data_IF_956078806339
#
_entry.id   IF_956078806339
#
_cell.length_a   1.000
_cell.length_b   1.000
_cell.length_c   1.000
_cell.angle_alpha   90.00
_cell.angle_beta   90.00
_cell.angle_gamma   90.00
#
_symmetry.space_group_name_H-M   'P 1'
#
loop_
_entity.id
_entity.type
_entity.pdbx_description
1 polymer ?
#
# COMPACT_ATOMS: atom_id res chain seq x y z
N UNK A 1 17.85 -20.72 44.17
CA UNK A 1 18.33 -20.31 43.12
C UNK A 1 18.59 -21.41 41.92
N UNK A 2 18.09 -21.14 40.82
CA UNK A 2 18.68 -21.59 39.35
C UNK A 2 19.72 -21.25 39.00
N UNK A 3 20.75 -22.37 38.93
CA UNK A 3 21.98 -21.98 38.00
C UNK A 3 21.57 -21.74 36.81
N UNK A 4 22.75 -21.46 36.18
CA UNK A 4 22.61 -21.06 34.72
C UNK A 4 24.17 -21.70 34.66
N UNK A 5 23.89 -22.94 33.71
CA UNK A 5 25.43 -23.64 33.08
C UNK A 5 25.44 -23.02 31.56
N UNK A 6 26.74 -22.95 31.70
CA UNK A 6 27.39 -22.12 30.12
C UNK A 6 27.59 -23.76 29.36
N UNK A 7 26.42 -23.77 28.04
CA UNK A 7 26.51 -24.81 27.29
C UNK A 7 27.00 -24.20 25.88
N UNK A 8 28.05 -24.90 25.46
CA UNK A 8 28.71 -24.59 24.23
C UNK A 8 27.53 -24.62 22.74
N UNK A 9 27.67 -23.92 22.14
CA UNK A 9 26.55 -23.92 21.26
C UNK A 9 27.14 -24.82 20.23
N UNK A 10 26.48 -25.79 19.70
CA UNK A 10 26.92 -27.02 18.52
C UNK A 10 26.94 -26.48 16.93
N UNK A 11 27.61 -26.77 16.36
CA UNK A 11 28.31 -26.74 14.99
C UNK A 11 27.24 -26.41 14.12
N UNK A 12 26.14 -27.45 14.30
CA UNK A 12 24.79 -26.90 13.42
C UNK A 12 24.16 -26.11 13.80
N UNK A 13 24.05 -25.49 15.12
CA UNK A 13 22.87 -24.67 15.37
C UNK A 13 23.72 -23.48 14.93
N UNK A 14 24.79 -23.27 15.26
CA UNK A 14 26.11 -22.02 14.65
C UNK A 14 25.74 -21.93 13.00
N UNK A 15 25.83 -23.27 12.17
CA UNK A 15 25.56 -22.82 10.86
C UNK A 15 24.40 -22.35 10.24
N UNK A 16 23.07 -23.09 11.34
CA UNK A 16 21.74 -22.74 10.93
C UNK A 16 21.40 -21.15 10.78
N UNK A 17 21.50 -20.78 12.59
CA UNK A 17 21.48 -19.42 12.43
C UNK A 17 21.96 -18.22 11.55
N UNK A 18 23.08 -18.72 11.06
CA UNK A 18 23.85 -17.91 9.83
C UNK A 18 23.12 -17.77 8.89
N UNK A 19 22.52 -18.42 8.13
CA UNK A 19 21.78 -19.09 6.77
C UNK A 19 19.77 -18.46 7.05
N UNK A 20 19.51 -18.88 8.21
CA UNK A 20 18.01 -19.04 8.78
C UNK A 20 17.22 -17.64 8.15
N UNK A 21 17.98 -16.43 8.31
CA UNK A 21 17.46 -15.35 8.33
C UNK A 21 17.29 -14.15 6.70
N UNK A 22 17.62 -15.37 6.04
CA UNK A 22 17.44 -15.01 4.17
C UNK A 22 16.14 -14.55 4.38
N UNK A 23 14.79 -15.39 4.30
CA UNK A 23 13.59 -14.79 4.14
C UNK A 23 13.20 -13.45 4.83
N UNK A 24 13.03 -13.63 6.14
CA UNK A 24 12.92 -12.24 7.25
C UNK A 24 13.74 -11.43 6.86
N UNK A 25 14.79 -11.91 6.50
CA UNK A 25 15.66 -9.65 6.16
C UNK A 25 15.00 -9.90 4.48
N UNK A 26 14.66 -10.67 3.49
CA UNK A 26 13.81 -10.19 2.08
C UNK A 26 12.11 -9.11 2.47
N UNK A 27 11.62 -10.41 3.65
CA UNK A 27 9.69 -9.78 4.13
C UNK A 27 10.57 -8.40 4.66
N UNK A 28 11.75 -8.27 5.54
CA UNK A 28 11.81 -6.87 5.81
C UNK A 28 12.02 -5.72 5.26
N UNK A 29 12.93 -6.27 3.86
CA UNK A 29 13.45 -5.77 2.64
C UNK A 29 12.02 -4.84 1.61
N UNK A 30 10.97 -6.02 1.39
CA UNK A 30 9.94 -5.83 1.15
C UNK A 30 8.93 -5.23 2.39
N UNK A 31 8.88 -5.31 3.34
CA UNK A 31 8.12 -4.26 4.18
C UNK A 31 8.30 -2.56 4.57
N UNK A 32 9.62 -2.35 3.88
CA UNK A 32 10.32 -1.01 3.83
C UNK A 32 9.85 -0.42 2.61
N UNK A 33 9.95 -1.35 1.34
CA UNK A 33 9.01 -0.94 -0.03
C UNK A 33 8.11 -0.71 0.22
N UNK A 34 7.41 0.49 0.35
CA UNK A 34 6.19 1.27 0.01
C UNK A 34 4.76 0.74 0.00
N UNK A 35 3.74 1.51 0.67
CA UNK A 35 2.39 1.78 -0.07
C UNK A 35 1.76 0.73 -0.44
N UNK A 36 1.91 -0.58 0.10
CA UNK A 36 0.97 -1.09 -0.14
C UNK A 36 -0.88 -0.39 -0.06
N UNK A 37 -0.89 -0.79 -1.31
CA UNK A 37 -2.81 -0.26 -1.68
C UNK A 37 -3.87 -0.92 -0.92
N UNK A 38 -4.41 -0.28 -0.20
CA UNK A 38 -5.62 -1.23 0.82
C UNK A 38 -6.47 -1.49 -0.53
N UNK A 39 -6.61 -3.13 -0.33
CA UNK A 39 -7.45 -3.38 -1.34
C UNK A 39 -8.08 -4.68 -0.95
N UNK A 40 -9.41 -4.66 -1.53
CA UNK A 40 -10.31 -5.95 -1.14
C UNK A 40 -10.61 -6.72 -2.63
N UNK A 41 -9.69 -6.55 -3.45
CA UNK A 41 -9.33 -7.80 -4.27
C UNK A 41 -8.28 -8.61 -4.19
N UNK A 42 -8.30 -9.90 -3.82
CA UNK A 42 -7.12 -10.56 -3.53
C UNK A 42 -6.01 -11.02 -4.51
N UNK A 43 -6.67 -10.62 -6.26
CA UNK A 43 -5.52 -10.82 -6.73
C UNK A 43 -4.66 -9.56 -7.01
N UNK A 44 -4.69 -8.64 -7.04
CA UNK A 44 -4.76 -7.27 -6.50
C UNK A 44 -3.33 -7.23 -5.35
N UNK A 45 -3.71 -7.51 -4.65
CA UNK A 45 -2.76 -8.05 -3.05
C UNK A 45 -1.37 -9.06 -4.32
N UNK A 46 -1.64 -10.32 -4.58
CA UNK A 46 -0.69 -11.08 -4.62
C UNK A 46 -0.01 -10.12 -6.13
N UNK A 47 -0.73 -9.83 -7.28
CA UNK A 47 0.50 -9.00 -7.81
C UNK A 47 1.27 -7.83 -7.78
N UNK A 48 0.92 -6.90 -6.67
CA UNK A 48 1.40 -6.42 -5.68
C UNK A 48 2.56 -6.82 -4.97
N UNK A 49 2.51 -7.87 -4.38
CA UNK A 49 3.50 -8.38 -3.79
C UNK A 49 4.36 -9.06 -4.72
N UNK A 50 4.21 -9.59 -5.85
CA UNK A 50 5.31 -10.16 -6.89
C UNK A 50 6.62 -9.11 -7.83
N UNK A 51 5.39 -7.53 -7.81
CA UNK A 51 5.98 -6.75 -8.17
C UNK A 51 7.00 -6.14 -6.82
N UNK A 52 7.00 -6.03 -5.30
CA UNK A 52 7.86 -5.27 -4.87
C UNK A 52 8.71 -6.45 -4.50
N UNK A 53 8.32 -8.48 -4.57
CA UNK A 53 9.93 -9.16 -4.90
C UNK A 53 11.06 -8.56 -6.01
N UNK A 54 10.16 -8.51 -6.97
CA UNK A 54 10.89 -8.38 -8.49
C UNK A 54 11.71 -6.72 -7.87
N UNK A 55 11.17 -5.86 -7.45
CA UNK A 55 11.88 -4.55 -7.08
C UNK A 55 12.48 -4.87 -5.91
N UNK A 56 12.83 -5.85 -5.33
CA UNK A 56 13.48 -5.90 -4.69
C UNK A 56 15.06 -6.74 -4.87
N UNK A 57 14.71 -7.71 -5.49
CA UNK A 57 15.48 -8.61 -6.30
C UNK A 57 16.46 -7.92 -7.48
N UNK A 58 15.97 -6.66 -8.14
CA UNK A 58 16.24 -5.70 -8.97
C UNK A 58 17.47 -5.06 -8.07
N UNK A 59 16.79 -4.43 -6.76
CA UNK A 59 17.86 -3.53 -6.25
C UNK A 59 18.76 -4.41 -5.50
N UNK A 60 18.94 -6.16 -5.12
CA UNK A 60 20.17 -6.89 -5.00
C UNK A 60 21.01 -6.86 -5.78
N UNK A 61 20.47 -7.16 -7.31
CA UNK A 61 21.10 -7.00 -8.59
C UNK A 61 21.89 -5.52 -8.75
N UNK A 62 21.25 -4.55 -8.82
CA UNK A 62 21.86 -3.12 -8.62
C UNK A 62 23.17 -2.70 -7.66
N UNK A 63 23.05 -3.23 -6.65
CA UNK A 63 23.89 -3.71 -5.70
C UNK A 63 25.17 -3.84 -5.63
N UNK A 64 25.29 -5.48 -6.23
CA UNK A 64 26.15 -6.25 -6.57
C UNK A 64 26.70 -5.19 -8.25
N UNK A 65 26.48 -5.31 -9.13
CA UNK A 65 26.71 -4.53 -10.09
C UNK A 65 27.68 -3.41 -9.56
N UNK A 66 27.08 -2.35 -8.46
CA UNK A 66 27.60 -0.89 -8.32
C UNK A 66 29.00 -1.56 -7.70
N UNK A 67 28.74 -2.45 -6.93
CA UNK A 67 30.03 -3.29 -5.76
C UNK A 67 30.92 -3.67 -7.14
N UNK A 68 30.83 -4.35 -7.97
CA UNK A 68 32.06 -4.73 -9.08
C UNK A 68 32.67 -3.36 -9.89
N UNK A 69 32.02 -2.35 -10.46
CA UNK A 69 31.88 -1.41 -10.83
C UNK A 69 32.79 -0.29 -10.15
N UNK A 70 32.87 -0.63 -8.80
CA UNK A 70 33.35 0.59 -7.93
C UNK A 70 32.49 1.84 -7.63
N UNK A 71 30.81 1.69 -8.08
CA UNK A 71 30.15 2.95 -8.25
C UNK A 71 29.54 2.97 -6.95
N UNK A 72 28.87 3.99 -6.21
CA UNK A 72 28.16 3.98 -5.08
C UNK A 72 26.73 3.84 -5.79
N UNK A 73 25.97 2.65 -4.71
CA UNK A 73 24.79 1.96 -5.59
C UNK A 73 23.64 3.43 -5.03
N UNK A 74 22.66 3.86 -6.06
CA UNK A 74 21.55 4.05 -5.98
C UNK A 74 21.07 3.99 -4.28
N UNK A 75 20.54 4.78 -3.89
CA UNK A 75 19.44 4.60 -2.90
C UNK A 75 18.23 4.06 -3.74
N UNK A 76 17.64 2.73 -3.06
CA UNK A 76 16.37 1.85 -2.81
C UNK A 76 15.37 2.91 -3.65
N UNK A 77 15.09 3.89 -2.52
CA UNK A 77 13.76 4.67 -2.97
C UNK A 77 13.94 5.33 -4.22
N UNK A 78 15.04 6.10 -4.88
CA UNK A 78 15.05 6.25 -6.00
C UNK A 78 15.08 5.67 -7.40
N UNK A 79 15.81 4.22 -6.74
CA UNK A 79 15.39 2.69 -8.02
C UNK A 79 14.20 2.66 -8.29
N UNK A 80 13.17 2.62 -6.48
CA UNK A 80 11.65 2.56 -6.61
C UNK A 80 10.98 3.46 -7.58
N UNK A 81 11.44 5.05 -7.43
CA UNK A 81 11.07 6.58 -7.84
C UNK A 81 10.99 5.92 -9.76
N UNK A 82 12.47 5.97 -10.44
CA UNK A 82 12.78 5.52 -11.86
C UNK A 82 11.78 4.66 -12.32
N UNK A 83 11.64 3.13 -11.75
CA UNK A 83 10.86 2.56 -12.25
C UNK A 83 9.37 2.36 -12.21
N UNK A 84 8.65 4.00 -11.30
CA UNK A 84 7.58 4.34 -11.37
C UNK A 84 6.75 3.24 -10.43
N UNK A 85 7.09 2.55 -9.60
CA UNK A 85 6.64 1.65 -8.54
C UNK A 85 6.22 2.19 -7.39
N UNK A 86 6.31 3.12 -6.91
CA UNK A 86 5.78 4.40 -6.27
C UNK A 86 4.61 4.81 -7.08
N UNK A 87 3.79 4.71 -6.92
CA UNK A 87 2.13 5.11 -7.72
C UNK A 87 3.26 6.82 -7.56
N UNK A 88 3.17 7.43 -8.77
CA UNK A 88 3.09 8.84 -9.06
C UNK A 88 2.17 8.95 -7.55
N UNK A 89 2.58 10.27 -7.00
CA UNK A 89 1.65 10.87 -6.02
C UNK A 89 0.91 10.74 -7.17
N UNK A 90 -0.59 10.50 -6.40
CA UNK A 90 -1.90 10.23 -7.35
C UNK A 90 -1.92 11.51 -7.75
N UNK A 91 -2.03 12.44 -8.41
CA UNK A 91 -1.56 14.02 -8.19
C UNK A 91 -2.65 14.61 -7.82
N UNK A 92 -2.41 15.67 -6.74
CA UNK A 92 -3.00 15.59 -5.79
C UNK A 92 -4.70 15.19 -6.29
N UNK A 93 -4.99 14.10 -6.52
CA UNK A 93 -6.34 13.40 -7.18
C UNK A 93 -7.26 14.24 -6.97
N UNK A 94 -8.03 14.93 -7.79
CA UNK A 94 -8.93 15.65 -7.62
C UNK A 94 -10.10 15.15 -6.90
N UNK A 95 -10.46 15.50 -5.26
CA UNK A 95 -11.17 14.36 -5.10
C UNK A 95 -12.56 15.18 -5.19
N UNK A 96 -12.44 14.55 -6.56
CA UNK A 96 -14.29 15.02 -7.03
C UNK A 96 -15.59 13.81 -6.88
N UNK A 97 -16.60 14.81 -6.22
CA UNK A 97 -17.81 14.02 -5.72
C UNK A 97 -18.58 13.82 -7.10
N UNK A 98 -18.34 12.25 -7.37
CA UNK A 98 -19.30 11.60 -8.50
C UNK A 98 -20.34 10.47 -7.85
N UNK A 99 -21.15 10.74 -8.58
CA UNK A 99 -22.77 10.10 -8.44
C UNK A 99 -22.46 8.28 -8.23
N UNK A 100 -23.03 7.53 -7.09
CA UNK A 100 -23.16 6.21 -6.93
C UNK A 100 -23.56 5.71 -7.88
N UNK A 101 -24.58 5.65 -8.92
CA UNK A 101 -24.59 5.40 -9.83
C UNK A 101 -24.91 6.32 -10.78
N UNK A 102 -24.10 6.37 -12.17
CA UNK A 102 -24.98 7.12 -13.41
C UNK A 102 -26.22 6.26 -14.08
N UNK A 103 -26.83 6.72 -15.20
CA UNK A 103 -27.08 6.65 -16.69
C UNK A 103 -28.97 5.93 -16.07
N UNK A 104 -29.60 5.92 -15.12
CA UNK A 104 -30.53 5.70 -14.69
C UNK A 104 -31.87 6.52 -15.32
N UNK A 105 -33.05 5.71 -15.66
CA UNK A 105 -34.49 6.47 -15.50
C UNK A 105 -35.26 7.57 -14.53
N UNK A 106 -35.47 8.72 -15.10
CA UNK A 106 -35.84 9.42 -14.12
C UNK A 106 -36.31 9.33 -13.22
N UNK A 107 -37.09 8.18 -12.63
CA UNK A 107 -38.09 7.90 -12.21
C UNK A 107 -37.34 6.87 -10.92
N UNK A 108 -35.94 6.61 -10.80
CA UNK A 108 -35.29 5.66 -10.51
C UNK A 108 -34.54 6.05 -9.56
N UNK A 109 -34.26 7.37 -10.13
CA UNK A 109 -33.03 7.95 -9.16
C UNK A 109 -33.38 8.26 -7.35
N UNK A 110 -34.24 8.13 -6.94
CA UNK A 110 -34.78 7.85 -5.64
C UNK A 110 -34.20 7.78 -4.59
N UNK A 111 -34.18 6.30 -4.84
CA UNK A 111 -34.05 5.26 -4.19
C UNK A 111 -32.33 4.22 -4.25
N UNK A 112 -32.11 3.69 -5.68
CA UNK A 112 -31.14 2.83 -6.43
C UNK A 112 -29.77 3.34 -6.50
N UNK A 113 -28.92 2.67 -5.61
CA UNK A 113 -27.36 3.01 -5.88
C UNK A 113 -26.84 3.93 -4.56
N UNK A 114 -28.11 4.65 -3.51
CA UNK A 114 -27.82 5.24 -2.43
C UNK A 114 -26.59 4.34 -1.67
N UNK A 115 -25.54 4.74 -1.09
CA UNK A 115 -25.19 4.09 -0.14
C UNK A 115 -25.13 5.11 1.36
N UNK A 116 -24.55 4.10 2.47
CA UNK A 116 -24.24 4.86 3.73
C UNK A 116 -22.74 6.34 3.94
N UNK A 117 -23.31 7.09 4.34
CA UNK A 117 -22.13 7.75 4.68
C UNK A 117 -21.23 7.48 5.27
N UNK A 118 -20.13 7.42 5.25
CA UNK A 118 -18.60 6.81 5.90
C UNK A 118 -18.92 7.84 7.44
N UNK A 119 -19.08 9.29 7.34
CA UNK A 119 -18.39 9.74 8.31
C UNK A 119 -20.56 10.50 9.05
N UNK A 120 -21.47 10.31 8.76
CA UNK A 120 -22.39 10.25 9.47
C UNK A 120 -23.45 9.13 9.25
N UNK A 121 -23.31 8.57 8.45
CA UNK A 121 -24.30 7.20 8.24
C UNK A 121 -25.50 7.59 7.70
N UNK A 122 -25.78 8.88 7.33
CA UNK A 122 -26.85 9.00 6.42
C UNK A 122 -26.41 8.69 5.05
N UNK A 123 -27.91 8.41 4.53
CA UNK A 123 -27.96 8.23 2.76
C UNK A 123 -27.27 8.80 2.08
N UNK A 124 -26.54 8.57 0.79
CA UNK A 124 -25.83 9.91 0.77
C UNK A 124 -25.94 8.90 -1.37
N UNK A 125 -26.18 9.65 -2.33
CA UNK A 125 -25.95 9.39 -3.80
C UNK A 125 -24.50 9.49 -4.30
N UNK A 126 -23.68 9.95 -3.26
CA UNK A 126 -22.79 11.00 -3.41
C UNK A 126 -21.00 9.41 -3.16
N UNK A 127 -20.38 9.38 -3.64
CA UNK A 127 -18.95 9.40 -3.46
C UNK A 127 -17.86 9.97 -3.88
N UNK A 128 -16.57 9.83 -3.55
CA UNK A 128 -15.54 10.70 -3.69
C UNK A 128 -15.13 9.12 -4.78
N UNK A 129 -14.39 9.64 -6.14
CA UNK A 129 -13.79 8.61 -7.51
C UNK A 129 -12.74 8.36 -6.92
N UNK A 130 -11.56 9.31 -6.34
CA UNK A 130 -10.63 8.76 -6.04
C UNK A 130 -10.20 8.48 -4.71
N UNK A 131 -11.36 7.59 -4.04
CA UNK A 131 -11.17 7.31 -2.61
C UNK A 131 -12.09 6.11 -2.68
N UNK A 132 -13.15 5.95 -3.40
CA UNK A 132 -14.09 5.19 -3.21
C UNK A 132 -15.36 5.49 -2.40
N UNK A 133 -15.24 6.12 -1.63
CA UNK A 133 -15.81 6.25 -0.15
C UNK A 133 -17.18 7.17 -0.17
N UNK A 134 -18.16 6.78 0.40
CA UNK A 134 -19.44 7.50 0.34
C UNK A 134 -19.51 8.16 0.79
N UNK A 135 -19.91 9.86 0.92
CA UNK A 135 -19.80 11.13 1.43
C UNK A 135 -20.78 12.10 1.27
N UNK A 136 -21.48 12.62 1.65
CA UNK A 136 -22.41 13.55 1.87
C UNK A 136 -21.91 14.75 1.12
N UNK A 137 -22.50 15.44 -0.06
CA UNK A 137 -21.84 16.34 -0.72
C UNK A 137 -23.72 17.23 -0.56
N UNK A 138 -23.57 17.85 0.76
CA UNK A 138 -24.84 19.03 1.12
C UNK A 138 -24.35 20.16 1.70
N UNK A 139 -25.17 21.32 1.23
CA UNK A 139 -24.53 22.51 1.87
C UNK A 139 -24.18 22.71 3.18
N UNK A 140 -25.57 21.83 4.10
CA UNK A 140 -25.15 22.04 5.79
C UNK A 140 -24.84 20.93 5.89
N UNK A 141 -24.46 19.82 4.99
CA UNK A 141 -23.49 18.18 5.51
C UNK A 141 -22.64 18.38 4.82
N UNK A 142 -21.44 19.13 4.38
CA UNK A 142 -20.32 18.81 3.34
C UNK A 142 -19.53 17.60 4.03
N UNK A 143 -20.04 15.97 4.34
CA UNK A 143 -19.14 15.62 4.73
C UNK A 143 -17.63 15.22 3.16
N UNK A 144 -18.11 15.62 2.52
CA UNK A 144 -16.95 15.42 1.64
C UNK A 144 -16.05 15.88 1.41
N UNK A 145 -15.93 17.52 1.79
CA UNK A 145 -14.89 18.47 2.13
C UNK A 145 -14.18 17.72 3.75
N UNK A 146 -15.26 17.84 4.58
CA UNK A 146 -14.43 17.34 6.30
C UNK A 146 -13.59 16.27 6.07
N UNK A 147 -13.58 15.15 5.18
CA UNK A 147 -13.00 13.96 4.95
C UNK A 147 -11.65 14.04 4.60
N UNK A 148 -11.80 15.03 3.60
CA UNK A 148 -10.49 15.62 2.61
C UNK A 148 -9.85 16.67 2.87
N UNK A 149 -10.41 17.54 4.51
CA UNK A 149 -9.65 18.78 4.84
C UNK A 149 -8.66 18.20 5.69
N UNK A 150 -8.13 17.27 5.88
CA UNK A 150 -6.67 16.77 6.18
C UNK A 150 -5.43 16.31 5.72
N UNK A 151 -5.78 16.14 4.09
CA UNK A 151 -4.92 15.92 3.14
C UNK A 151 -3.53 17.01 3.00
#
# INVERSE_FOLDING_TARGET
>A
SQQRITVPRPTRVAEYNRYMGGVDTSDQMIGTNFVHQKTRRWPTTVFQHLVDIAATNAFVIHKILCASLQVNPMVQENLMAHLNLKSLPKTPGRHLPVPTSSGQAKGQRASMGRRRCKLCTKSTPWRCESCDVALCLQPDRNCHWLYHQGL
#
